data_IF_806408374346
#
_entry.id   IF_806408374346
#
_cell.length_a   1.000
_cell.length_b   1.000
_cell.length_c   1.000
_cell.angle_alpha   90.00
_cell.angle_beta   90.00
_cell.angle_gamma   90.00
#
_symmetry.space_group_name_H-M   'P 1'
#
loop_
_entity.id
_entity.type
_entity.pdbx_description
1 polymer ?
#
# COMPACT_ATOMS: atom_id res chain seq x y z
N UNK A 1 23.59 -30.85 -15.04
CA UNK A 1 22.09 -31.46 -14.78
C UNK A 1 21.19 -31.50 -16.37
N UNK A 2 20.71 -32.59 -16.73
CA UNK A 2 19.39 -32.27 -17.61
C UNK A 2 18.44 -33.08 -17.45
N UNK A 3 17.32 -31.86 -17.26
CA UNK A 3 16.12 -32.24 -16.36
C UNK A 3 15.21 -31.96 -17.16
N UNK A 4 13.87 -32.83 -17.81
CA UNK A 4 12.62 -32.12 -18.32
C UNK A 4 11.48 -31.52 -17.51
N UNK A 5 11.22 -30.52 -17.90
CA UNK A 5 9.78 -30.20 -16.85
C UNK A 5 8.84 -29.56 -17.51
N UNK A 6 7.40 -29.65 -17.30
CA UNK A 6 6.33 -29.25 -18.38
C UNK A 6 6.33 -28.06 -17.74
N UNK A 7 6.43 -26.36 -19.16
CA UNK A 7 6.38 -25.28 -18.88
C UNK A 7 5.39 -25.09 -19.76
N UNK A 8 3.91 -24.49 -19.30
CA UNK A 8 3.09 -23.73 -20.28
C UNK A 8 3.62 -22.79 -21.59
N UNK A 9 2.81 -22.88 -22.47
CA UNK A 9 3.01 -22.22 -23.99
C UNK A 9 3.28 -21.10 -23.66
N UNK A 10 2.46 -19.71 -22.82
CA UNK A 10 2.67 -18.87 -22.62
C UNK A 10 3.86 -18.22 -21.95
N UNK A 11 4.67 -19.46 -21.01
CA UNK A 11 5.55 -19.06 -20.05
C UNK A 11 6.95 -19.24 -21.47
N UNK A 12 6.80 -20.01 -21.81
CA UNK A 12 8.05 -20.69 -23.17
C UNK A 12 8.29 -19.82 -24.23
N UNK A 13 7.09 -19.12 -24.64
CA UNK A 13 7.09 -17.89 -25.59
C UNK A 13 7.50 -16.51 -24.94
N UNK A 14 7.52 -16.37 -23.39
CA UNK A 14 7.80 -15.37 -22.83
C UNK A 14 9.69 -15.60 -22.61
N UNK A 15 9.82 -16.72 -22.32
CA UNK A 15 11.35 -17.22 -21.73
C UNK A 15 12.24 -17.14 -23.06
N UNK A 16 11.82 -17.35 -24.60
CA UNK A 16 12.35 -17.49 -26.01
C UNK A 16 12.65 -15.89 -26.33
N UNK A 17 11.22 -14.85 -26.04
CA UNK A 17 11.95 -13.87 -26.32
C UNK A 17 12.76 -13.13 -25.66
N UNK A 18 12.53 -13.15 -23.93
CA UNK A 18 13.74 -12.60 -23.13
C UNK A 18 14.78 -13.23 -23.92
N UNK A 19 15.07 -14.42 -24.26
CA UNK A 19 16.34 -15.20 -24.66
C UNK A 19 16.65 -14.36 -25.79
N UNK A 20 16.50 -14.02 -26.74
CA UNK A 20 16.28 -13.40 -28.07
C UNK A 20 16.57 -11.90 -27.62
N UNK A 21 15.98 -11.15 -27.12
CA UNK A 21 16.02 -9.86 -27.02
C UNK A 21 17.71 -9.68 -25.73
N UNK A 22 17.89 -10.54 -24.79
CA UNK A 22 19.13 -10.57 -24.41
C UNK A 22 20.76 -11.48 -24.75
N UNK A 23 20.78 -11.84 -26.08
CA UNK A 23 21.04 -12.90 -27.06
C UNK A 23 21.74 -13.38 -26.20
N UNK A 24 20.99 -14.20 -25.07
CA UNK A 24 21.50 -15.33 -24.20
C UNK A 24 21.17 -16.66 -24.26
N UNK A 25 21.20 -17.73 -24.30
CA UNK A 25 20.88 -19.06 -24.64
C UNK A 25 19.97 -19.57 -23.69
N UNK A 26 18.55 -19.73 -24.44
CA UNK A 26 17.22 -20.26 -23.68
C UNK A 26 17.95 -20.87 -22.35
N UNK A 27 18.48 -21.94 -21.94
CA UNK A 27 18.66 -22.44 -20.63
C UNK A 27 19.48 -21.94 -19.70
N UNK A 28 20.24 -20.31 -19.86
CA UNK A 28 20.67 -19.57 -19.00
C UNK A 28 19.31 -18.80 -18.56
N UNK A 29 19.20 -18.72 -19.20
CA UNK A 29 17.26 -17.55 -19.18
C UNK A 29 16.63 -18.32 -17.98
N UNK A 30 16.38 -19.58 -18.24
CA UNK A 30 15.16 -20.41 -17.24
C UNK A 30 16.22 -20.92 -16.52
N UNK A 31 17.36 -20.82 -15.82
CA UNK A 31 18.07 -21.21 -14.81
C UNK A 31 18.04 -19.47 -14.03
N UNK A 32 18.33 -18.43 -14.59
CA UNK A 32 17.87 -17.60 -14.01
C UNK A 32 16.93 -16.78 -13.49
N UNK A 33 15.49 -17.16 -14.08
CA UNK A 33 14.51 -17.08 -13.75
C UNK A 33 13.81 -17.67 -12.68
N UNK A 34 14.55 -18.99 -12.68
CA UNK A 34 13.67 -19.90 -11.58
C UNK A 34 14.60 -19.68 -10.35
N UNK A 35 15.94 -19.07 -10.34
CA UNK A 35 16.74 -18.42 -9.31
C UNK A 35 15.89 -17.23 -8.81
N UNK A 36 15.81 -16.07 -9.97
CA UNK A 36 14.95 -15.18 -8.97
C UNK A 36 13.39 -15.68 -8.37
N UNK A 37 12.84 -16.31 -9.20
CA UNK A 37 11.68 -17.12 -8.45
C UNK A 37 11.85 -17.62 -7.38
N UNK A 38 12.49 -18.42 -6.76
CA UNK A 38 12.87 -19.24 -5.81
C UNK A 38 13.57 -17.93 -4.94
N UNK A 39 13.93 -16.88 -5.11
CA UNK A 39 15.03 -15.74 -4.27
C UNK A 39 13.67 -15.08 -3.61
N UNK A 40 12.41 -14.94 -4.79
CA UNK A 40 11.26 -13.70 -4.39
C UNK A 40 10.03 -14.70 -3.94
N UNK A 41 10.11 -16.18 -3.55
CA UNK A 41 9.22 -17.02 -2.87
C UNK A 41 9.61 -17.40 -1.60
N UNK A 42 11.29 -16.97 -1.24
CA UNK A 42 11.93 -16.75 -0.07
C UNK A 42 11.59 -15.80 1.26
N UNK A 43 11.16 -14.84 0.10
CA UNK A 43 11.30 -13.10 1.01
C UNK A 43 10.01 -12.62 0.70
N UNK A 44 9.26 -12.81 2.07
CA UNK A 44 7.78 -12.46 2.18
C UNK A 44 8.05 -10.82 1.96
N UNK A 45 6.74 -10.62 0.64
CA UNK A 45 6.73 -9.57 0.41
C UNK A 45 6.87 -8.42 1.51
N UNK A 46 7.61 -7.38 1.41
CA UNK A 46 7.67 -6.43 2.63
C UNK A 46 6.60 -5.66 2.63
N UNK A 47 5.42 -6.12 3.03
CA UNK A 47 4.33 -4.78 3.53
C UNK A 47 4.54 -3.79 4.00
N UNK A 48 4.42 -2.60 3.39
CA UNK A 48 4.75 -1.33 4.22
C UNK A 48 3.65 -1.44 5.33
N UNK A 49 4.05 -1.13 6.43
CA UNK A 49 3.41 -1.10 7.51
C UNK A 49 1.68 0.04 7.44
N UNK A 50 1.36 -0.12 7.24
CA UNK A 50 0.16 0.73 6.80
C UNK A 50 0.03 2.23 8.18
N UNK A 51 0.21 3.28 7.81
CA UNK A 51 0.32 4.69 8.09
C UNK A 51 -0.48 5.23 7.98
N UNK A 52 -1.11 6.02 9.06
CA UNK A 52 -2.73 6.95 8.80
C UNK A 52 -2.18 7.94 8.50
N UNK A 53 -2.31 8.56 7.93
CA UNK A 53 -1.80 10.49 7.55
C UNK A 53 -2.78 11.24 8.84
N UNK A 54 -1.76 11.92 9.34
CA UNK A 54 -2.23 12.98 10.41
C UNK A 54 -2.54 14.52 9.91
N UNK A 55 -3.33 14.94 10.68
CA UNK A 55 -3.86 16.65 10.66
C UNK A 55 -3.59 17.46 11.85
N UNK A 56 -3.27 18.47 11.48
CA UNK A 56 -3.28 19.25 12.94
C UNK A 56 -5.07 19.57 12.90
N UNK A 57 -5.40 19.68 13.91
CA UNK A 57 -7.32 19.61 14.23
C UNK A 57 -7.25 20.37 15.04
N UNK A 58 -5.74 21.66 15.51
CA UNK A 58 -6.17 22.37 16.54
C UNK A 58 -6.33 21.61 18.13
N UNK A 59 -7.36 22.48 19.00
CA UNK A 59 -6.85 22.22 20.46
C UNK A 59 -8.52 21.46 20.33
N UNK A 60 -8.60 19.95 21.10
CA UNK A 60 -9.42 19.19 21.10
C UNK A 60 -11.00 19.95 21.19
N UNK A 61 -12.26 19.90 20.78
CA UNK A 61 -13.67 20.40 21.35
C UNK A 61 -13.53 19.84 23.02
N UNK A 62 -13.99 20.60 23.69
CA UNK A 62 -14.37 20.10 25.23
C UNK A 62 -15.85 19.02 25.28
N UNK A 63 -15.84 17.74 25.60
CA UNK A 63 -16.42 16.63 25.71
C UNK A 63 -15.96 15.79 25.32
N UNK A 64 -17.39 14.18 25.12
CA UNK A 64 -16.65 13.03 24.77
C UNK A 64 -16.94 13.17 23.36
N UNK A 65 -16.10 12.32 22.26
CA UNK A 65 -15.73 12.31 21.07
C UNK A 65 -17.02 11.68 20.43
N UNK A 66 -17.35 10.78 21.61
CA UNK A 66 -18.17 9.54 21.07
C UNK A 66 -19.25 10.01 20.71
N UNK A 67 -19.94 11.15 21.76
CA UNK A 67 -21.07 11.73 21.88
C UNK A 67 -21.52 13.45 20.87
N UNK A 68 -21.36 13.14 19.43
CA UNK A 68 -21.48 13.79 18.92
C UNK A 68 -22.31 15.27 19.05
N UNK A 69 -23.64 15.00 19.68
CA UNK A 69 -24.70 15.86 19.88
C UNK A 69 -24.07 16.58 20.84
N UNK A 70 -23.48 15.95 22.27
CA UNK A 70 -22.78 16.78 23.51
C UNK A 70 -21.62 17.59 22.61
N UNK A 71 -21.00 17.33 21.81
CA UNK A 71 -19.86 18.65 21.18
C UNK A 71 -20.69 19.19 20.42
N UNK A 72 -21.38 19.27 19.67
CA UNK A 72 -22.28 19.91 18.86
C UNK A 72 -22.59 21.14 19.76
N UNK A 73 -23.05 20.79 20.85
CA UNK A 73 -24.14 21.60 21.68
C UNK A 73 -23.13 23.08 22.34
N UNK A 74 -22.12 22.27 22.75
CA UNK A 74 -20.73 22.99 23.40
C UNK A 74 -20.12 24.16 22.35
N UNK A 75 -19.95 23.75 21.16
CA UNK A 75 -19.38 24.45 19.90
C UNK A 75 -20.46 25.79 19.83
N UNK A 76 -21.46 25.31 19.83
CA UNK A 76 -22.86 26.31 19.36
C UNK A 76 -23.06 27.13 20.96
N UNK A 77 -22.74 26.79 21.79
CA UNK A 77 -22.96 27.56 23.29
C UNK A 77 -21.88 28.09 23.01
N UNK A 78 -20.33 28.03 22.71
CA UNK A 78 -19.11 29.08 22.78
C UNK A 78 -19.29 29.81 21.72
N UNK A 79 -19.90 29.55 20.10
CA UNK A 79 -19.86 30.59 19.39
C UNK A 79 -21.14 31.23 19.29
N UNK A 80 -22.83 31.00 19.89
CA UNK A 80 -23.05 31.78 20.82
C UNK A 80 -22.67 32.49 21.42
N UNK A 81 -22.29 32.53 22.94
CA UNK A 81 -21.55 33.42 23.59
C UNK A 81 -20.26 34.37 23.14
N UNK A 82 -19.65 34.05 22.03
CA UNK A 82 -18.77 35.01 21.22
C UNK A 82 -19.39 35.58 19.84
N UNK A 83 -20.75 35.40 19.29
CA UNK A 83 -21.42 36.61 18.67
C UNK A 83 -22.24 37.41 19.85
N UNK A 84 -22.52 37.34 20.97
CA UNK A 84 -23.40 38.16 21.92
C UNK A 84 -21.99 39.21 22.05
N UNK A 85 -20.92 38.58 22.96
CA UNK A 85 -20.07 39.60 22.72
C UNK A 85 -19.67 40.67 22.02
N UNK A 86 -19.88 40.21 20.80
CA UNK A 86 -19.25 41.13 19.09
C UNK A 86 -20.91 41.80 19.05
N UNK A 87 -21.39 41.60 19.92
CA UNK A 87 -22.83 42.87 19.70
C UNK A 87 -23.06 42.35 17.61
N UNK A 88 -23.03 40.96 17.51
CA UNK A 88 -23.41 40.33 16.10
C UNK A 88 -24.36 39.70 16.48
#
# INVERSE_FOLDING_TARGET
MRTTIDIEDHILRQLKEKAHRTGRPLKKVVNDALLMGLSQARRPRPTKRYRTRTYSMGYPPKGNLDKALEIAMVLQDEEIARKLRLRK
#
